data_IF_877308928430
#
_entry.id   IF_877308928430
#
_cell.length_a   1.000
_cell.length_b   1.000
_cell.length_c   1.000
_cell.angle_alpha   90.00
_cell.angle_beta   90.00
_cell.angle_gamma   90.00
#
_symmetry.space_group_name_H-M   'P 1'
#
loop_
_entity.id
_entity.type
_entity.pdbx_description
1 polymer ?
#
# COMPACT_ATOMS: atom_id res chain seq x y z
N UNK A 1 36.72 -52.80 -20.16
CA UNK A 1 36.14 -52.54 -18.93
C UNK A 1 37.71 -51.70 -17.84
N UNK A 2 36.84 -50.75 -17.52
CA UNK A 2 37.50 -49.37 -17.00
C UNK A 2 39.22 -48.91 -17.69
N UNK A 3 38.66 -47.72 -18.25
CA UNK A 3 39.66 -46.89 -18.85
C UNK A 3 39.76 -45.86 -17.79
N UNK A 4 40.82 -45.00 -17.27
CA UNK A 4 41.42 -44.48 -16.36
C UNK A 4 41.65 -43.30 -17.11
N UNK A 5 40.66 -42.21 -17.06
CA UNK A 5 41.23 -40.68 -17.49
C UNK A 5 41.05 -39.69 -16.30
N UNK A 6 42.58 -39.59 -15.71
CA UNK A 6 42.48 -38.13 -14.62
C UNK A 6 41.86 -37.06 -15.40
N UNK A 7 40.49 -36.43 -14.72
CA UNK A 7 40.70 -34.92 -15.00
C UNK A 7 41.30 -33.96 -13.77
N UNK A 8 42.58 -33.52 -14.44
CA UNK A 8 43.00 -32.42 -13.37
C UNK A 8 42.00 -31.46 -13.16
N UNK A 9 42.44 -30.88 -11.94
CA UNK A 9 41.64 -30.27 -10.84
C UNK A 9 42.67 -29.23 -11.05
N UNK A 10 42.35 -28.31 -11.58
CA UNK A 10 42.30 -26.73 -11.89
C UNK A 10 41.96 -26.19 -10.80
N UNK A 11 42.93 -25.29 -9.70
CA UNK A 11 42.73 -24.55 -8.44
C UNK A 11 42.82 -23.41 -8.70
N UNK A 12 41.47 -22.93 -9.00
CA UNK A 12 41.60 -21.49 -9.20
C UNK A 12 41.84 -20.55 -8.16
N UNK A 13 42.67 -20.15 -7.06
CA UNK A 13 42.73 -19.81 -6.18
C UNK A 13 42.06 -18.12 -6.42
N UNK A 14 40.79 -17.90 -6.28
CA UNK A 14 40.17 -16.49 -6.24
C UNK A 14 40.42 -16.16 -5.15
N UNK A 15 41.53 -15.00 -5.34
CA UNK A 15 41.66 -13.36 -3.80
C UNK A 15 40.53 -13.31 -3.77
N UNK A 16 39.24 -13.40 -2.79
CA UNK A 16 38.28 -12.71 -2.42
C UNK A 16 38.76 -11.49 -1.97
N UNK A 17 39.29 -10.22 -2.50
CA UNK A 17 39.46 -9.32 -1.47
C UNK A 17 38.27 -9.23 -0.57
N UNK A 18 38.24 -9.11 0.92
CA UNK A 18 37.32 -8.44 1.52
C UNK A 18 36.36 -7.12 0.64
N UNK A 19 35.60 -7.38 0.51
CA UNK A 19 34.81 -5.98 0.32
C UNK A 19 34.55 -5.02 1.33
N UNK A 20 35.04 -4.53 1.53
CA UNK A 20 35.45 -3.37 2.77
C UNK A 20 34.08 -2.47 2.46
N UNK A 21 33.03 -2.92 3.18
CA UNK A 21 31.78 -1.99 2.85
C UNK A 21 32.28 -0.50 4.04
N UNK A 22 32.42 0.33 3.23
CA UNK A 22 32.84 1.87 3.77
C UNK A 22 31.24 2.06 4.64
N UNK A 23 30.87 1.50 5.47
CA UNK A 23 29.33 2.50 6.57
C UNK A 23 29.35 4.10 6.20
N UNK A 24 29.88 4.75 5.49
CA UNK A 24 29.37 5.76 5.23
C UNK A 24 28.22 6.45 6.15
N UNK A 25 28.00 7.55 7.19
CA UNK A 25 26.66 8.06 7.71
C UNK A 25 26.16 8.75 6.65
N UNK A 26 24.75 8.27 6.86
CA UNK A 26 24.09 9.18 6.13
C UNK A 26 24.51 10.87 6.55
N UNK A 27 24.31 11.51 5.25
CA UNK A 27 24.78 12.63 5.07
C UNK A 27 23.47 13.27 5.09
N UNK A 28 23.13 14.50 5.42
CA UNK A 28 22.04 15.66 4.94
C UNK A 28 22.42 15.88 3.33
N UNK A 29 21.44 15.81 2.75
CA UNK A 29 21.39 16.22 1.24
C UNK A 29 20.93 17.97 1.05
N UNK A 30 20.19 18.33 1.47
CA UNK A 30 20.16 19.87 1.84
C UNK A 30 18.82 19.61 3.14
N UNK A 31 18.83 21.20 3.86
CA UNK A 31 17.94 21.70 4.79
C UNK A 31 17.03 22.47 3.73
N UNK A 32 15.73 22.01 3.76
CA UNK A 32 14.54 22.71 2.93
C UNK A 32 14.09 23.63 3.85
N UNK A 33 14.17 23.95 5.09
CA UNK A 33 13.08 24.65 5.96
C UNK A 33 14.96 25.29 6.95
N UNK A 34 15.57 26.12 5.83
CA UNK A 34 16.94 27.05 6.45
C UNK A 34 16.50 27.91 7.38
N UNK A 35 16.17 27.45 8.82
CA UNK A 35 15.72 28.05 9.66
C UNK A 35 15.85 27.94 11.47
N UNK A 36 17.18 27.60 11.78
CA UNK A 36 17.40 27.42 13.14
C UNK A 36 16.93 25.66 13.50
N UNK A 37 17.84 25.59 14.67
CA UNK A 37 17.54 24.32 15.26
C UNK A 37 16.57 23.08 15.53
N UNK A 38 14.98 23.87 15.42
CA UNK A 38 14.01 23.45 15.41
C UNK A 38 13.08 23.46 14.06
N UNK A 39 13.57 23.83 13.00
CA UNK A 39 13.13 23.63 11.68
C UNK A 39 13.05 22.41 11.08
N UNK A 40 11.56 21.58 10.46
CA UNK A 40 11.32 20.34 10.19
C UNK A 40 10.46 20.36 8.64
N UNK A 41 11.71 20.07 7.64
CA UNK A 41 10.58 19.97 6.79
C UNK A 41 9.87 19.10 6.33
N UNK A 42 9.73 18.30 7.27
CA UNK A 42 8.59 16.65 7.40
C UNK A 42 8.64 16.34 6.44
N UNK A 43 9.72 15.48 5.20
CA UNK A 43 9.43 14.78 4.43
C UNK A 43 8.63 13.89 4.14
N UNK A 44 7.85 13.68 3.91
CA UNK A 44 6.78 12.53 3.56
C UNK A 44 6.48 11.61 2.94
N UNK A 45 6.00 10.81 2.67
CA UNK A 45 5.20 9.96 1.56
C UNK A 45 6.61 9.62 0.19
N UNK A 46 7.60 9.07 0.19
CA UNK A 46 9.01 8.89 -0.42
C UNK A 46 8.26 7.48 -1.51
N UNK A 47 8.22 8.42 -3.22
CA UNK A 47 8.28 7.28 -3.92
C UNK A 47 9.39 7.82 -5.09
N UNK A 48 10.05 7.02 -5.88
CA UNK A 48 11.21 6.67 -6.96
C UNK A 48 10.44 6.70 -8.46
N UNK A 49 10.33 7.88 -9.00
CA UNK A 49 9.49 8.06 -10.65
C UNK A 49 10.73 8.29 -11.33
N UNK A 50 11.32 7.97 -12.48
CA UNK A 50 12.16 8.33 -13.38
C UNK A 50 13.38 8.72 -13.22
N UNK A 51 13.87 7.68 -12.08
CA UNK A 51 15.29 8.22 -11.26
C UNK A 51 15.13 9.06 -9.99
N UNK A 52 14.23 9.97 -10.12
CA UNK A 52 14.05 11.27 -9.35
C UNK A 52 13.71 10.33 -8.10
N UNK A 53 13.76 11.02 -6.83
CA UNK A 53 12.98 10.81 -5.30
C UNK A 53 12.09 12.09 -5.32
N UNK A 54 10.66 11.51 -5.19
CA UNK A 54 9.46 12.62 -4.95
C UNK A 54 8.87 12.38 -3.72
N UNK A 55 8.38 13.65 -3.38
CA UNK A 55 8.18 13.34 -1.30
C UNK A 55 7.03 14.67 -1.07
N UNK A 56 6.79 15.08 0.09
CA UNK A 56 6.09 15.93 0.01
C UNK A 56 7.22 16.98 0.92
N UNK A 57 7.13 18.40 1.00
CA UNK A 57 8.00 18.71 2.31
C UNK A 57 7.52 20.58 2.37
N UNK A 58 8.02 20.51 3.83
CA UNK A 58 7.46 21.73 3.90
C UNK A 58 8.70 23.36 4.17
N UNK A 59 8.63 24.14 3.21
CA UNK A 59 10.04 25.56 3.01
C UNK A 59 9.80 26.39 4.23
N UNK A 60 8.42 26.48 4.89
CA UNK A 60 8.04 27.21 5.48
C UNK A 60 7.41 28.98 4.57
N UNK A 61 7.83 28.95 3.63
CA UNK A 61 7.34 29.56 3.01
C UNK A 61 5.63 29.31 2.11
N UNK A 62 6.10 28.21 1.61
CA UNK A 62 4.95 27.27 0.26
C UNK A 62 4.10 26.78 1.05
N UNK A 63 4.66 26.31 2.32
CA UNK A 63 3.93 24.85 2.84
C UNK A 63 3.90 23.55 2.30
N UNK A 64 3.46 22.50 2.98
CA UNK A 64 3.93 20.89 2.39
C UNK A 64 3.60 21.32 1.05
N UNK A 65 4.28 20.90 0.12
CA UNK A 65 4.56 20.97 -1.23
C UNK A 65 4.81 19.83 -2.08
N UNK A 66 4.82 19.84 -3.31
CA UNK A 66 5.45 18.93 -4.06
C UNK A 66 7.05 18.86 -4.41
N UNK A 67 8.26 17.82 -3.73
CA UNK A 67 9.46 18.46 -4.26
C UNK A 67 9.49 17.02 -4.87
N UNK A 68 10.97 16.92 -5.60
CA UNK A 68 11.75 16.21 -5.79
C UNK A 68 13.19 16.14 -5.76
N UNK A 69 13.98 15.52 -5.65
CA UNK A 69 15.35 14.66 -5.34
C UNK A 69 16.28 14.26 -6.38
N UNK A 70 17.46 14.38 -6.88
CA UNK A 70 18.42 13.55 -7.56
C UNK A 70 19.28 12.83 -6.32
N UNK A 71 19.02 13.21 -4.95
CA UNK A 71 20.00 12.96 -4.30
C UNK A 71 21.10 14.32 -3.61
N UNK A 72 21.18 14.94 -4.51
CA UNK A 72 22.09 16.32 -4.44
C UNK A 72 21.54 17.52 -3.84
N UNK A 73 22.13 18.37 -3.16
CA UNK A 73 21.80 19.99 -2.53
C UNK A 73 21.00 20.31 -3.94
N UNK A 74 21.32 20.57 -5.03
CA UNK A 74 21.20 21.29 -6.07
C UNK A 74 20.36 20.82 -6.77
N UNK A 75 19.48 19.54 -6.83
CA UNK A 75 18.32 18.74 -7.08
C UNK A 75 17.49 18.56 -6.90
N UNK A 76 17.66 18.47 -5.38
CA UNK A 76 16.15 18.93 -4.51
C UNK A 76 15.87 20.34 -4.12
N UNK A 77 14.53 20.09 -5.01
CA UNK A 77 13.74 21.74 -5.12
C UNK A 77 12.50 21.46 -5.91
N UNK A 78 11.33 22.33 -4.62
CA UNK A 78 10.49 22.55 -5.19
C UNK A 78 10.05 22.52 -6.26
N UNK A 79 9.09 21.05 -6.88
CA UNK A 79 8.61 20.86 -8.23
C UNK A 79 7.89 21.90 -8.88
N UNK A 80 6.58 21.99 -7.92
CA UNK A 80 5.50 22.80 -7.92
C UNK A 80 4.75 23.70 -6.32
N UNK A 81 4.74 24.58 -6.42
CA UNK A 81 3.51 25.42 -5.72
C UNK A 81 2.54 25.08 -6.21
N UNK A 82 1.82 24.10 -6.03
CA UNK A 82 0.27 24.25 -6.11
C UNK A 82 -0.69 24.50 -5.91
N UNK A 83 -0.68 24.86 -3.97
CA UNK A 83 -1.39 25.83 -3.48
C UNK A 83 -0.37 27.08 -3.20
N UNK A 84 -0.44 28.00 -3.61
CA UNK A 84 0.37 29.20 -3.57
C UNK A 84 -0.13 29.79 -2.18
N UNK A 85 0.74 29.80 -1.32
CA UNK A 85 1.21 30.58 -0.04
C UNK A 85 1.35 29.46 0.89
N UNK A 86 1.48 30.31 2.22
CA UNK A 86 2.21 29.10 3.43
C UNK A 86 1.07 28.23 3.65
N UNK A 87 0.20 27.56 3.02
CA UNK A 87 -0.77 26.32 3.64
C UNK A 87 -0.60 25.23 3.15
N UNK A 88 0.09 24.96 1.67
CA UNK A 88 0.36 23.76 0.97
C UNK A 88 -0.70 23.13 0.77
N UNK A 89 -0.53 21.84 -0.38
CA UNK A 89 -1.13 21.36 -0.93
C UNK A 89 -1.18 19.87 -0.83
N UNK A 90 -0.01 19.57 0.35
CA UNK A 90 0.18 18.22 0.91
C UNK A 90 -0.27 17.15 -0.31
N UNK A 91 0.23 16.84 -1.00
CA UNK A 91 0.82 16.18 -1.59
C UNK A 91 0.95 14.23 -1.13
N UNK A 92 0.25 13.26 -1.46
CA UNK A 92 0.08 12.51 -0.88
C UNK A 92 -0.54 10.99 -1.58
N UNK A 93 -0.49 9.65 -1.34
CA UNK A 93 -0.72 8.50 -1.70
C UNK A 93 -0.26 8.23 -3.19
N UNK A 94 1.03 8.36 -3.25
CA UNK A 94 1.84 8.76 -4.46
C UNK A 94 1.62 7.00 -4.98
N UNK A 95 1.33 7.42 -6.47
CA UNK A 95 1.57 5.87 -7.49
C UNK A 95 2.36 6.33 -8.30
N UNK A 96 2.91 5.63 -9.55
CA UNK A 96 3.62 5.53 -10.81
C UNK A 96 2.79 4.47 -11.40
N UNK A 97 2.15 5.15 -12.54
CA UNK A 97 1.24 4.46 -13.58
C UNK A 97 1.47 4.93 -14.91
N UNK A 98 1.63 4.26 -15.75
CA UNK A 98 1.90 4.43 -17.48
C UNK A 98 2.82 5.96 -18.14
N UNK A 99 4.11 5.79 -17.20
CA UNK A 99 4.62 7.09 -17.22
C UNK A 99 4.10 7.89 -16.80
N UNK A 100 3.62 8.06 -15.48
CA UNK A 100 3.53 9.46 -14.83
C UNK A 100 3.20 8.60 -13.19
N UNK A 101 3.66 10.23 -12.12
CA UNK A 101 3.07 9.76 -10.97
C UNK A 101 2.14 10.34 -10.90
N UNK A 102 0.88 9.80 -9.98
CA UNK A 102 -0.75 10.45 -9.89
C UNK A 102 -0.41 10.81 -7.89
N UNK A 103 -0.88 11.31 -7.75
CA UNK A 103 -1.36 11.82 -6.41
C UNK A 103 -2.78 12.57 -6.06
N UNK A 104 -2.87 12.61 -4.35
CA UNK A 104 -4.02 13.58 -3.84
C UNK A 104 -3.10 14.95 -3.91
N UNK A 105 -4.13 16.36 -4.30
CA UNK A 105 -3.00 17.26 -3.71
C UNK A 105 -4.73 18.29 -3.59
N UNK A 106 -4.30 19.50 -2.72
CA UNK A 106 -5.40 20.46 -2.51
C UNK A 106 -4.68 21.96 -3.21
N UNK A 107 -5.43 22.25 -4.60
CA UNK A 107 -4.68 23.77 -4.78
C UNK A 107 -5.34 24.72 -4.60
N UNK A 108 -6.19 25.11 -3.43
CA UNK A 108 -7.05 25.75 -2.67
C UNK A 108 -8.56 26.05 -3.59
N UNK A 109 -8.61 25.62 -4.48
CA UNK A 109 -9.91 25.77 -5.14
C UNK A 109 -10.96 24.64 -5.58
N UNK A 110 -10.36 23.50 -6.19
CA UNK A 110 -10.94 22.46 -6.28
C UNK A 110 -11.06 21.59 -5.44
N UNK A 111 -10.30 21.80 -4.25
CA UNK A 111 -10.22 20.83 -2.96
C UNK A 111 -9.32 19.67 -3.16
N UNK A 112 -8.99 18.83 -2.44
CA UNK A 112 -8.39 17.30 -2.28
C UNK A 112 -8.85 16.70 -3.51
N UNK A 113 -8.05 16.66 -5.01
CA UNK A 113 -8.34 16.22 -5.79
C UNK A 113 -7.06 14.92 -6.34
N UNK A 114 -7.57 14.22 -7.64
CA UNK A 114 -6.52 13.44 -8.62
C UNK A 114 -5.55 14.38 -9.22
N UNK A 115 -4.12 14.33 -9.07
CA UNK A 115 -3.16 15.15 -9.56
C UNK A 115 -2.74 13.88 -10.09
N UNK A 116 -1.60 14.77 -11.47
CA UNK A 116 -0.46 13.99 -12.07
C UNK A 116 0.58 14.61 -12.22
N UNK A 117 1.53 14.22 -12.49
CA UNK A 117 2.86 15.05 -12.82
C UNK A 117 3.27 13.89 -13.98
N UNK A 118 4.35 14.41 -14.56
CA UNK A 118 5.47 14.00 -15.68
C UNK A 118 6.99 14.06 -15.25
N UNK A 119 7.15 14.73 -14.29
CA UNK A 119 8.22 15.41 -13.35
C UNK A 119 9.06 16.63 -13.72
N UNK A 120 7.82 17.67 -14.30
CA UNK A 120 7.84 18.64 -14.43
C UNK A 120 7.06 20.12 -13.77
N UNK A 121 7.39 21.13 -13.57
CA UNK A 121 6.61 22.11 -13.07
C UNK A 121 5.18 22.33 -13.72
N UNK A 122 5.31 22.25 -15.09
CA UNK A 122 4.09 22.23 -16.48
C UNK A 122 3.42 21.46 -16.53
N UNK A 123 3.69 19.85 -16.51
CA UNK A 123 2.83 18.53 -16.13
C UNK A 123 2.53 18.20 -15.32
N UNK A 124 2.95 18.95 -13.89
CA UNK A 124 1.74 18.69 -12.87
C UNK A 124 0.94 19.56 -12.96
N UNK A 125 -0.20 18.87 -12.61
CA UNK A 125 -1.67 19.79 -12.82
C UNK A 125 -2.75 19.00 -12.33
N UNK A 126 -3.90 19.41 -12.24
CA UNK A 126 -5.13 18.43 -11.93
C UNK A 126 -5.62 17.31 -13.14
N UNK A 127 -5.91 16.04 -12.63
CA UNK A 127 -5.56 15.40 -13.74
C UNK A 127 -7.28 15.10 -13.64
N UNK A 128 -7.91 15.00 -12.67
CA UNK A 128 -9.14 14.93 -12.52
C UNK A 128 -9.91 15.52 -11.55
N UNK A 129 -11.09 16.39 -11.21
CA UNK A 129 -11.88 16.92 -10.10
C UNK A 129 -12.91 15.91 -10.05
N UNK A 130 -13.23 14.67 -9.26
CA UNK A 130 -13.60 14.33 -9.24
C UNK A 130 -15.24 14.40 -7.99
N UNK A 131 -14.73 15.75 -7.60
CA UNK A 131 -15.60 15.73 -6.95
C UNK A 131 -15.91 17.61 -7.01
N UNK A 132 -16.45 18.06 -8.25
CA UNK A 132 -16.75 19.74 -8.95
C UNK A 132 -16.98 20.23 -7.77
N UNK A 133 -16.22 21.42 -7.82
CA UNK A 133 -16.42 22.58 -6.79
C UNK A 133 -15.19 22.54 -5.60
N UNK A 134 -15.50 22.98 -4.46
CA UNK A 134 -14.31 22.95 -3.30
C UNK A 134 -14.33 22.28 -2.77
N UNK A 135 -15.33 20.56 -2.95
CA UNK A 135 -15.33 19.85 -2.09
C UNK A 135 -13.77 19.08 -2.18
N UNK A 136 -13.67 17.71 -1.04
CA UNK A 136 -12.55 17.15 -1.27
C UNK A 136 -13.19 15.71 -2.03
N UNK A 137 -12.97 15.15 -3.01
CA UNK A 137 -12.90 13.81 -3.28
C UNK A 137 -11.76 12.78 -2.50
N UNK A 138 -10.70 12.93 -2.09
CA UNK A 138 -9.68 12.86 -1.33
C UNK A 138 -9.24 10.83 -1.75
N UNK A 139 -8.78 11.18 -2.84
CA UNK A 139 -8.20 9.72 -3.68
C UNK A 139 -7.23 9.20 -2.69
N UNK A 140 -7.50 8.02 -2.13
CA UNK A 140 -6.49 7.58 -1.31
C UNK A 140 -5.94 6.46 -1.55
N UNK A 141 -4.88 5.42 -1.20
CA UNK A 141 -4.83 4.25 -1.32
C UNK A 141 -4.18 3.60 -2.91
N UNK A 142 -3.74 4.74 -3.74
CA UNK A 142 -3.85 4.48 -5.20
C UNK A 142 -2.71 3.16 -4.94
N UNK A 143 -3.39 2.33 -6.05
CA UNK A 143 -2.72 1.29 -6.13
C UNK A 143 -3.25 0.47 -7.74
N UNK A 144 -1.33 -0.01 -8.32
CA UNK A 144 -1.47 0.21 -9.78
C UNK A 144 -2.32 -1.99 -9.74
N UNK A 145 -2.97 -2.32 -10.63
CA UNK A 145 -3.17 -3.54 -10.69
C UNK A 145 -3.95 -3.71 -12.10
N UNK A 146 -3.90 -5.03 -12.85
CA UNK A 146 -4.73 -5.30 -13.96
C UNK A 146 -4.50 -4.47 -14.63
N UNK A 147 -3.45 -3.64 -15.23
CA UNK A 147 -2.95 -1.87 -16.06
C UNK A 147 -3.58 -1.03 -15.12
N UNK A 148 -4.59 -1.14 -14.77
CA UNK A 148 -5.29 0.04 -14.13
C UNK A 148 -4.66 0.53 -12.64
N UNK A 149 -4.64 1.87 -12.18
CA UNK A 149 -4.86 2.65 -11.42
C UNK A 149 -6.05 2.74 -10.54
N UNK A 150 -6.20 1.98 -9.10
CA UNK A 150 -7.60 2.14 -7.98
C UNK A 150 -6.87 2.77 -7.11
N UNK A 151 -8.57 3.15 -6.87
CA UNK A 151 -8.17 4.04 -5.61
C UNK A 151 -9.55 4.38 -4.70
N UNK A 152 -9.36 4.63 -3.48
CA UNK A 152 -10.88 5.09 -2.86
C UNK A 152 -11.24 6.28 -2.81
N UNK A 153 -12.18 7.12 -3.44
CA UNK A 153 -12.28 8.60 -3.56
C UNK A 153 -13.71 8.70 -2.86
N UNK A 154 -14.26 9.92 -2.88
CA UNK A 154 -15.40 10.73 -2.92
C UNK A 154 -16.33 11.17 -3.53
N UNK A 155 -17.39 10.83 -3.90
CA UNK A 155 -18.41 11.96 -4.61
C UNK A 155 -19.41 12.30 -3.97
N UNK A 156 -20.43 13.25 -4.60
CA UNK A 156 -21.75 13.49 -3.67
C UNK A 156 -22.45 12.61 -3.76
N UNK A 157 -22.55 11.73 -4.94
CA UNK A 157 -23.80 10.66 -5.41
C UNK A 157 -23.69 9.25 -4.60
N UNK A 158 -22.29 9.48 -4.70
CA UNK A 158 -22.32 7.45 -4.30
C UNK A 158 -21.42 7.30 -3.23
N UNK A 159 -21.17 8.54 -2.54
CA UNK A 159 -20.41 8.24 -1.20
C UNK A 159 -18.99 8.00 -1.66
N UNK A 160 -18.07 7.25 -0.89
CA UNK A 160 -16.40 6.90 -0.94
C UNK A 160 -16.61 5.59 -1.03
N UNK A 161 -16.12 5.06 -1.99
CA UNK A 161 -15.98 4.14 -2.91
C UNK A 161 -15.04 3.61 -3.60
N UNK A 162 -14.85 2.99 -4.70
CA UNK A 162 -13.78 2.00 -5.17
C UNK A 162 -13.63 2.86 -6.75
N UNK A 163 -12.95 3.54 -7.39
CA UNK A 163 -12.46 4.29 -8.34
C UNK A 163 -11.18 3.50 -9.27
N UNK A 164 -11.27 3.81 -10.47
CA UNK A 164 -9.90 3.19 -11.47
C UNK A 164 -9.73 4.62 -11.82
N UNK A 165 -8.69 4.16 -12.65
CA UNK A 165 -8.33 4.84 -14.18
C UNK A 165 -7.71 4.29 -15.01
N UNK A 166 -7.48 4.38 -16.13
CA UNK A 166 -6.79 3.71 -17.76
C UNK A 166 -5.49 4.40 -17.84
N UNK A 167 -5.44 5.46 -17.16
CA UNK A 167 -4.87 6.78 -17.80
C UNK A 167 -5.21 7.96 -17.98
N UNK A 168 -6.86 7.66 -18.78
CA UNK A 168 -7.80 8.69 -19.42
C UNK A 168 -8.36 9.57 -18.23
N UNK A 169 -8.76 10.42 -18.63
CA UNK A 169 -9.75 11.52 -17.55
C UNK A 169 -11.34 10.75 -18.43
N UNK A 170 -11.33 10.10 -18.96
CA UNK A 170 -12.47 9.27 -19.58
C UNK A 170 -13.16 8.01 -18.79
N UNK A 171 -11.75 7.33 -18.95
CA UNK A 171 -11.60 6.22 -18.04
C UNK A 171 -11.22 6.59 -16.29
N UNK A 172 -11.55 7.50 -15.88
CA UNK A 172 -11.05 7.55 -14.60
C UNK A 172 -12.58 7.76 -13.98
N UNK A 173 -12.57 6.43 -13.53
CA UNK A 173 -14.44 6.45 -13.21
C UNK A 173 -14.66 5.54 -11.98
N UNK A 174 -16.02 5.09 -11.82
CA UNK A 174 -16.30 5.07 -10.25
C UNK A 174 -16.43 3.19 -10.97
N UNK A 175 -15.62 2.16 -10.23
CA UNK A 175 -15.74 0.91 -10.60
C UNK A 175 -17.23 0.21 -10.00
N UNK A 176 -17.55 0.60 -8.77
CA UNK A 176 -19.14 0.29 -8.60
C UNK A 176 -19.50 1.11 -7.56
N UNK A 177 -21.08 1.27 -7.57
CA UNK A 177 -21.33 1.71 -6.19
C UNK A 177 -21.69 0.64 -5.27
N UNK A 178 -20.81 0.04 -4.29
CA UNK A 178 -20.88 -1.08 -3.15
C UNK A 178 -22.10 -0.70 -2.55
N UNK A 179 -21.60 0.75 -1.95
CA UNK A 179 -22.86 0.93 -0.70
C UNK A 179 -23.71 1.89 -1.43
N UNK A 180 -24.84 1.39 -2.09
CA UNK A 180 -25.93 1.80 -2.58
C UNK A 180 -26.37 3.00 -2.31
N UNK A 181 -26.19 4.38 -3.39
CA UNK A 181 -26.11 5.51 -2.90
C UNK A 181 -25.38 6.46 -2.56
N UNK A 182 -25.97 7.10 -1.33
CA UNK A 182 -24.49 8.17 -0.87
C UNK A 182 -24.25 7.71 0.61
N UNK A 183 -24.24 6.37 0.26
CA UNK A 183 -23.46 5.60 1.34
C UNK A 183 -21.90 5.33 1.73
N UNK A 184 -21.13 5.15 2.09
CA UNK A 184 -19.52 4.86 2.01
C UNK A 184 -19.49 3.42 2.11
N UNK A 185 -18.78 3.04 1.02
CA UNK A 185 -18.31 1.41 0.96
C UNK A 185 -16.94 1.52 1.32
N UNK A 186 -16.08 2.82 1.09
CA UNK A 186 -15.00 3.44 2.51
C UNK A 186 -13.57 2.00 1.90
N UNK A 187 -13.43 1.72 0.96
CA UNK A 187 -12.24 0.95 0.54
C UNK A 187 -11.29 1.30 0.87
N UNK A 188 -10.86 -0.08 1.87
CA UNK A 188 -8.98 0.57 2.13
C UNK A 188 -8.35 -0.75 2.03
N UNK A 189 -7.02 -0.85 2.30
CA UNK A 189 -5.49 -1.86 2.26
C UNK A 189 -5.62 -2.49 0.96
N UNK A 190 -6.16 -1.54 0.41
CA UNK A 190 -6.03 -1.87 -1.63
C UNK A 190 -4.58 -2.64 -1.63
N UNK A 191 -4.57 -3.77 -2.53
CA UNK A 191 -3.34 -4.67 -2.20
C UNK A 191 -3.68 -5.17 -3.71
N UNK A 192 -2.52 -5.01 -4.52
CA UNK A 192 -2.24 -6.31 -5.76
C UNK A 192 -1.65 -7.26 -5.57
N UNK A 193 -2.79 -8.12 -5.84
CA UNK A 193 -2.62 -9.78 -5.68
C UNK A 193 -2.49 -10.81 -7.24
N UNK A 194 -1.79 -10.54 -7.89
CA UNK A 194 -1.67 -11.06 -9.25
C UNK A 194 -2.06 -9.91 -10.35
N UNK A 195 -3.28 -10.52 -11.02
CA UNK A 195 -4.31 -9.61 -11.99
C UNK A 195 -5.29 -8.98 -11.16
N UNK A 196 -5.45 -9.43 -9.72
CA UNK A 196 -6.47 -8.94 -8.83
C UNK A 196 -6.11 -7.38 -8.26
N UNK A 197 -6.96 -6.86 -7.48
CA UNK A 197 -7.18 -5.97 -6.48
C UNK A 197 -8.47 -6.57 -5.39
N UNK A 198 -7.64 -6.91 -4.14
CA UNK A 198 -8.13 -6.94 -2.96
C UNK A 198 -8.02 -5.88 -2.30
N UNK A 199 -9.24 -5.38 -1.52
CA UNK A 199 -9.32 -4.55 -0.40
C UNK A 199 -10.80 -4.65 0.46
N UNK A 200 -10.51 -3.78 1.97
CA UNK A 200 -11.70 -4.47 2.65
C UNK A 200 -12.77 -2.92 2.23
N UNK A 201 -14.02 -3.56 2.23
CA UNK A 201 -15.10 -2.34 1.99
C UNK A 201 -16.56 -3.22 2.47
N UNK A 202 -17.41 -2.09 2.55
CA UNK A 202 -18.85 -2.83 3.63
C UNK A 202 -19.34 -2.38 2.21
N UNK A 203 -21.00 -2.90 1.82
CA UNK A 203 -22.35 -2.76 1.44
C UNK A 203 -23.27 -2.59 2.42
N UNK A 204 -22.72 -2.10 2.87
CA UNK A 204 -24.04 -1.37 4.24
C UNK A 204 -25.00 -2.18 4.63
N UNK A 205 -24.40 -3.95 4.36
CA UNK A 205 -25.28 -5.14 5.28
C UNK A 205 -24.30 -5.58 6.12
N UNK A 206 -23.26 -5.98 5.41
CA UNK A 206 -22.44 -6.97 5.62
C UNK A 206 -21.26 -6.95 6.55
N UNK A 207 -21.83 -5.63 7.19
CA UNK A 207 -20.17 -4.79 7.86
C UNK A 207 -18.66 -4.77 6.45
N UNK A 208 -17.83 -4.60 7.16
CA UNK A 208 -16.20 -4.31 6.02
C UNK A 208 -15.69 -5.70 6.05
N UNK A 209 -15.36 -6.00 5.16
CA UNK A 209 -14.97 -7.60 4.64
C UNK A 209 -13.97 -7.60 3.46
N UNK A 210 -13.78 -8.47 3.27
CA UNK A 210 -12.88 -8.69 1.89
C UNK A 210 -13.55 -8.88 0.94
N UNK A 211 -13.33 -7.68 0.09
CA UNK A 211 -13.26 -7.62 -1.61
C UNK A 211 -12.44 -7.61 -2.34
N UNK A 212 -13.08 -8.33 -3.36
CA UNK A 212 -12.12 -8.00 -4.71
C UNK A 212 -12.58 -7.17 -6.22
N UNK A 213 -11.16 -7.30 -6.63
CA UNK A 213 -12.09 -6.38 -8.26
C UNK A 213 -10.95 -6.68 -9.70
N UNK A 214 -11.45 -6.91 -10.95
CA UNK A 214 -10.66 -6.66 -11.67
C UNK A 214 -10.61 -5.76 -12.50
N UNK A 215 -11.27 -4.37 -11.78
CA UNK A 215 -11.63 -3.19 -12.31
C UNK A 215 -13.18 -3.56 -13.49
N UNK A 216 -13.69 -3.91 -13.39
CA UNK A 216 -15.27 -4.18 -13.53
C UNK A 216 -16.22 -4.12 -12.61
N UNK A 217 -16.89 -3.47 -12.86
CA UNK A 217 -18.37 -3.76 -11.66
C UNK A 217 -18.70 -5.05 -11.33
N UNK A 218 -18.91 -6.44 -12.17
CA UNK A 218 -19.20 -7.73 -12.34
C UNK A 218 -18.08 -8.44 -11.95
N UNK A 219 -17.00 -7.91 -11.89
CA UNK A 219 -15.74 -8.74 -11.21
C UNK A 219 -15.14 -8.02 -9.92
N UNK A 220 -16.30 -7.05 -9.38
CA UNK A 220 -16.32 -6.76 -8.07
C UNK A 220 -17.22 -7.28 -7.23
N UNK A 221 -16.82 -7.84 -6.63
CA UNK A 221 -17.98 -8.58 -5.61
C UNK A 221 -17.21 -8.73 -4.09
N UNK A 222 -17.54 -9.24 -2.85
CA UNK A 222 -17.77 -9.62 -2.21
C UNK A 222 -17.04 -10.90 -1.95
N UNK A 223 -15.33 -11.03 -1.64
CA UNK A 223 -15.28 -12.68 -1.62
C UNK A 223 -15.97 -13.42 -0.75
N UNK A 224 -15.97 -13.18 0.44
CA UNK A 224 -16.99 -13.63 1.27
C UNK A 224 -16.92 -13.17 2.51
N UNK A 225 -18.37 -13.55 3.34
CA UNK A 225 -19.14 -12.81 4.74
C UNK A 225 -17.95 -13.43 5.39
N UNK A 226 -17.12 -13.40 6.28
CA UNK A 226 -16.25 -13.65 6.62
C UNK A 226 -16.98 -13.84 8.41
N UNK A 227 -17.36 -12.58 8.55
CA UNK A 227 -17.53 -12.20 10.06
C UNK A 227 -19.09 -11.98 9.75
N UNK A 228 -19.66 -13.39 9.44
CA UNK A 228 -21.54 -13.70 9.01
C UNK A 228 -22.37 -12.45 9.87
N UNK A 229 -23.19 -11.49 8.96
CA UNK A 229 -24.04 -10.42 9.28
C UNK A 229 -23.69 -9.04 9.29
N UNK A 230 -23.62 -8.54 10.42
CA UNK A 230 -23.52 -6.43 10.09
C UNK A 230 -22.06 -6.53 10.43
N UNK A 231 -21.17 -7.81 11.34
CA UNK A 231 -20.11 -7.19 11.91
C UNK A 231 -19.03 -7.43 10.79
N UNK A 232 -17.93 -6.75 11.01
CA UNK A 232 -16.55 -6.26 10.28
C UNK A 232 -15.81 -7.44 10.87
N UNK A 233 -15.34 -7.66 9.93
CA UNK A 233 -14.29 -8.91 9.94
C UNK A 233 -12.52 -8.63 10.48
N UNK A 234 -12.36 -7.11 10.36
CA UNK A 234 -10.97 -6.43 10.73
C UNK A 234 -9.72 -7.03 10.47
N UNK A 235 -9.96 -7.37 8.61
CA UNK A 235 -8.72 -7.46 8.18
C UNK A 235 -7.02 -6.57 8.18
N UNK A 236 -6.32 -7.35 8.95
CA UNK A 236 -4.81 -7.13 9.46
C UNK A 236 -3.76 -8.08 8.52
N UNK A 237 -2.62 -7.08 8.05
CA UNK A 237 -1.60 -7.85 7.60
C UNK A 237 -1.79 -8.70 6.28
N UNK A 238 -2.45 -8.08 5.40
CA UNK A 238 -2.61 -8.37 3.96
C UNK A 238 -1.01 -8.62 3.28
N UNK A 239 -1.11 -9.78 2.92
CA UNK A 239 0.48 -9.94 2.00
C UNK A 239 0.26 -10.91 0.92
N UNK A 240 0.40 -10.44 -0.15
CA UNK A 240 0.64 -11.30 -1.16
C UNK A 240 1.67 -12.36 -1.33
N UNK A 241 1.39 -13.53 -1.47
CA UNK A 241 2.29 -14.70 -2.18
C UNK A 241 1.59 -15.11 -2.88
N UNK A 242 2.65 -15.19 -4.44
CA UNK A 242 2.25 -15.49 -5.60
C UNK A 242 0.96 -14.68 -6.03
N UNK A 243 -0.11 -16.15 -6.25
CA UNK A 243 -1.10 -15.82 -6.39
C UNK A 243 -2.83 -15.60 -5.56
N UNK A 244 -1.79 -15.84 -4.54
CA UNK A 244 -2.94 -16.14 -2.53
C UNK A 244 -2.60 -14.84 -2.13
N UNK A 245 -3.75 -14.19 -1.86
CA UNK A 245 -3.52 -13.37 -0.26
C UNK A 245 -3.18 -14.34 1.14
N UNK A 246 -2.79 -13.93 1.22
CA UNK A 246 -2.87 -14.21 3.45
C UNK A 246 -2.78 -13.02 3.89
N UNK A 247 -3.97 -12.88 5.14
CA UNK A 247 -3.59 -12.49 5.79
C UNK A 247 -4.55 -12.40 7.39
N UNK A 248 -4.06 -11.98 8.88
CA UNK A 248 -4.73 -12.00 9.80
C UNK A 248 -6.37 -11.43 9.77
N UNK A 249 -7.81 -11.95 10.42
CA UNK A 249 -8.73 -11.83 10.64
C UNK A 249 -9.62 -12.74 11.63
N UNK A 250 -10.60 -11.53 11.64
CA UNK A 250 -11.44 -12.40 12.52
C UNK A 250 -13.01 -12.50 12.10
N UNK A 251 -13.22 -13.49 12.65
CA UNK A 251 -14.68 -14.38 12.05
C UNK A 251 -15.44 -14.41 13.25
N UNK A 252 -15.94 -14.00 13.59
CA UNK A 252 -16.70 -13.63 14.75
C UNK A 252 -16.78 -14.61 15.94
N UNK A 253 -16.13 -16.13 15.64
CA UNK A 253 -15.95 -16.87 16.73
C UNK A 253 -15.00 -17.42 16.85
N UNK A 254 -13.68 -17.46 16.44
CA UNK A 254 -12.69 -17.81 16.83
C UNK A 254 -11.08 -16.59 16.84
N UNK A 255 -12.23 -15.53 16.52
CA UNK A 255 -10.83 -14.40 17.11
C UNK A 255 -10.31 -14.51 15.69
N UNK A 256 -8.97 -13.20 15.83
CA UNK A 256 -7.64 -13.26 14.62
C UNK A 256 -7.09 -14.66 14.67
N UNK A 257 -7.51 -15.14 13.33
CA UNK A 257 -6.67 -16.43 12.81
C UNK A 257 -5.77 -15.64 11.28
N UNK A 258 -5.05 -17.06 10.95
CA UNK A 258 -4.36 -16.97 9.86
C UNK A 258 -4.96 -17.49 8.79
N UNK A 259 -5.73 -16.67 7.29
CA UNK A 259 -6.68 -16.84 6.51
C UNK A 259 -5.89 -16.89 5.35
N UNK A 260 -6.19 -17.29 4.67
CA UNK A 260 -6.01 -17.17 2.72
C UNK A 260 -7.05 -17.54 1.98
N UNK A 261 -6.68 -16.30 0.78
CA UNK A 261 -7.63 -16.13 -0.35
C UNK A 261 -7.40 -16.63 -1.54
N UNK A 262 -8.14 -16.71 -2.81
CA UNK A 262 -7.62 -16.90 -3.90
C UNK A 262 -8.20 -16.16 -4.88
N UNK A 263 -9.52 -14.98 -4.09
CA UNK A 263 -10.21 -14.42 -5.06
C UNK A 263 -11.34 -15.04 -5.14
N UNK A 264 -11.80 -16.34 -4.51
CA UNK A 264 -13.40 -17.16 -4.86
C UNK A 264 -13.71 -17.04 -3.28
N UNK A 265 -15.03 -17.25 -3.10
CA UNK A 265 -15.51 -18.02 -2.21
C UNK A 265 -15.23 -19.02 -1.29
N UNK A 266 -14.51 -19.88 -2.40
CA UNK A 266 -14.35 -21.83 -2.14
C UNK A 266 -12.73 -21.50 -1.41
N UNK A 267 -12.06 -20.65 -2.38
CA UNK A 267 -10.70 -20.36 -2.20
C UNK A 267 -9.84 -19.48 -0.82
N UNK A 268 -11.31 -19.29 -0.12
CA UNK A 268 -11.50 -18.53 1.31
C UNK A 268 -11.71 -18.92 2.62
N UNK A 269 -10.55 -19.17 2.98
CA UNK A 269 -10.80 -20.02 4.12
C UNK A 269 -9.36 -19.83 5.22
N UNK A 270 -9.54 -20.27 6.45
CA UNK A 270 -8.96 -20.33 8.20
C UNK A 270 -7.71 -21.47 7.18
N UNK A 271 -6.48 -20.96 7.07
CA UNK A 271 -5.13 -21.60 6.54
C UNK A 271 -4.99 -23.16 7.89
N UNK A 272 -5.12 -22.48 9.04
CA UNK A 272 -4.71 -23.36 10.29
C UNK A 272 -5.66 -22.63 11.82
N UNK A 273 -6.45 -23.04 11.99
CA UNK A 273 -6.61 -22.71 13.66
C UNK A 273 -5.27 -22.96 14.46
N UNK A 274 -4.52 -21.59 14.34
CA UNK A 274 -3.00 -21.59 15.02
C UNK A 274 -3.35 -21.67 16.67
N UNK A 275 -4.33 -21.68 17.42
CA UNK A 275 -4.63 -21.39 19.05
C UNK A 275 -6.35 -21.29 19.12
N UNK A 276 -6.49 -22.89 19.00
CA UNK A 276 -8.05 -23.54 19.11
C UNK A 276 -8.69 -23.00 20.31
N UNK A 277 -8.23 -22.29 21.37
CA UNK A 277 -8.51 -21.95 22.81
C UNK A 277 -8.72 -20.53 22.58
N UNK A 278 -8.42 -19.47 21.41
CA UNK A 278 -8.21 -18.10 21.17
C UNK A 278 -7.96 -17.58 20.34
N UNK A 279 -7.80 -15.94 20.13
CA UNK A 279 -7.01 -15.55 19.30
C UNK A 279 -5.45 -16.10 19.01
N UNK A 280 -4.62 -16.28 18.19
CA UNK A 280 -3.52 -16.90 17.49
C UNK A 280 -2.72 -14.94 17.65
N UNK A 281 -3.62 -14.25 17.18
CA UNK A 281 -2.98 -13.21 16.30
C UNK A 281 -1.65 -13.04 15.83
N UNK A 282 -1.90 -13.81 14.32
CA UNK A 282 -1.07 -13.57 13.28
C UNK A 282 -0.51 -12.45 13.21
N UNK A 283 0.98 -12.11 12.91
CA UNK A 283 1.72 -10.80 12.84
C UNK A 283 2.90 -11.02 11.93
N UNK A 284 3.06 -9.66 11.47
CA UNK A 284 4.72 -9.11 10.82
C UNK A 284 4.77 -10.38 9.28
N UNK A 285 3.95 -10.77 9.04
CA UNK A 285 3.82 -11.38 7.52
C UNK A 285 4.68 -11.06 6.46
N UNK A 286 5.50 -11.66 5.85
CA UNK A 286 6.83 -11.36 5.25
C UNK A 286 6.58 -12.84 4.28
N UNK A 287 6.68 -12.30 2.44
CA UNK A 287 6.94 -13.35 1.41
C UNK A 287 7.72 -13.21 1.26
N UNK A 288 8.60 -14.45 1.07
CA UNK A 288 9.83 -14.78 0.68
C UNK A 288 9.45 -15.78 -0.54
N UNK A 289 9.71 -15.31 -1.86
CA UNK A 289 8.91 -16.20 -3.21
C UNK A 289 8.03 -16.95 -2.95
N UNK A 290 7.68 -18.00 -3.19
CA UNK A 290 6.47 -18.47 -2.52
C UNK A 290 6.12 -19.01 -1.24
N UNK A 291 6.89 -18.48 0.07
CA UNK A 291 6.42 -19.28 1.35
C UNK A 291 6.12 -17.48 2.24
N UNK A 292 4.96 -17.61 3.50
CA UNK A 292 4.67 -16.85 4.12
C UNK A 292 5.40 -17.24 5.34
N UNK A 293 6.49 -16.20 5.63
CA UNK A 293 6.94 -16.38 7.32
C UNK A 293 6.05 -15.32 8.01
N UNK A 294 5.59 -15.25 9.36
CA UNK A 294 4.81 -14.91 10.22
C UNK A 294 5.48 -14.82 11.73
N UNK A 295 5.02 -13.86 12.51
CA UNK A 295 5.02 -14.29 13.82
C UNK A 295 3.66 -14.51 14.66
N UNK A 296 3.49 -15.20 15.21
CA UNK A 296 2.61 -16.02 16.01
C UNK A 296 2.57 -16.17 17.53
N UNK A 297 1.67 -15.59 18.06
CA UNK A 297 1.63 -15.91 19.87
C UNK A 297 1.12 -17.46 20.01
N UNK A 298 1.81 -17.76 20.91
CA UNK A 298 2.04 -19.25 20.99
C UNK A 298 1.91 -18.93 23.17
N UNK A 299 0.66 -19.13 23.07
CA UNK A 299 0.43 -19.73 24.59
C UNK A 299 0.79 -21.03 25.17
N UNK A 300 2.37 -20.85 25.41
CA UNK A 300 2.75 -22.51 26.17
C UNK A 300 1.94 -22.66 27.35
N UNK A 301 1.43 -23.69 27.92
CA UNK A 301 0.57 -24.30 28.95
C UNK A 301 2.51 -24.41 29.34
N UNK A 302 2.95 -23.88 29.95
CA UNK A 302 3.98 -24.37 31.00
C UNK A 302 2.94 -24.53 32.24
N UNK A 303 3.15 -25.61 32.77
CA UNK A 303 2.40 -26.03 33.93
C UNK A 303 3.70 -25.36 34.73
N UNK A 304 2.91 -24.44 36.18
CA UNK A 304 3.74 -24.36 36.89
C UNK A 304 4.91 -22.63 37.09
N UNK A 305 3.97 -21.75 37.28
CA UNK A 305 4.93 -20.45 37.76
C UNK A 305 5.11 -19.59 36.81
N UNK A 306 4.98 -18.21 36.03
CA UNK A 306 4.93 -16.99 35.55
C UNK A 306 4.64 -17.37 34.27
N UNK A 307 3.64 -16.13 33.82
CA UNK A 307 3.16 -16.45 32.32
C UNK A 307 4.24 -15.57 31.56
N UNK A 308 5.39 -16.77 30.45
CA UNK A 308 6.21 -15.89 29.56
C UNK A 308 5.52 -16.00 28.48
N UNK A 309 5.39 -14.88 27.80
CA UNK A 309 5.13 -14.99 26.32
C UNK A 309 6.19 -15.25 25.61
N UNK A 310 6.01 -16.10 24.57
CA UNK A 310 7.07 -16.56 23.77
C UNK A 310 6.45 -16.43 22.11
N UNK A 311 7.10 -15.27 21.35
CA UNK A 311 7.53 -15.21 20.08
C UNK A 311 7.69 -16.12 19.19
N UNK A 312 7.07 -16.93 18.58
CA UNK A 312 7.60 -18.52 17.85
C UNK A 312 7.47 -18.03 15.68
N UNK A 313 8.62 -18.21 15.46
CA UNK A 313 8.64 -17.86 14.04
C UNK A 313 7.91 -19.04 13.63
N UNK A 314 6.93 -19.03 12.29
CA UNK A 314 6.14 -20.16 12.01
C UNK A 314 6.52 -20.02 10.43
N UNK A 315 6.83 -21.12 9.54
CA UNK A 315 6.42 -21.32 8.07
C UNK A 315 5.00 -21.45 7.63
N UNK A 316 4.16 -21.20 6.72
CA UNK A 316 3.23 -21.94 5.95
C UNK A 316 3.55 -22.06 4.44
N UNK A 317 3.17 -23.04 4.00
CA UNK A 317 3.15 -23.82 2.17
C UNK A 317 1.90 -23.17 2.03
#
# INVERSE_FOLDING_TARGET
MKNIHQKAVLLFCAFIAPLTFIFTQATQVKDIQAGGASSNSSPNTLICYNDLLYFEADDNVSGKELYQSDGSALGTILLKDIRPGGTGSSPDYFAVFNNRLYFQANDGTSGIELWQTDGTALGTVLFKDIKPGGGNSDPLYMTVANGLLFFSADENATGRELYKSDGTMAGTVLVKDINSGAGNSTPDELLRVGNKLFFEATDGSTGRELWVSDGTALGTFLVKDINVGAGSSNLLNLTAVGSLLFFSVNDGTNGFELWRSDGTNAGTYMVKDINPAGNSNPSDFAAVGNMLFLQRMTMSMEKNFGRAMAANWAQVW
#
